data_IF_908779854692
#
_entry.id   IF_908779854692
#
_cell.length_a   1.000
_cell.length_b   1.000
_cell.length_c   1.000
_cell.angle_alpha   90.00
_cell.angle_beta   90.00
_cell.angle_gamma   90.00
#
_symmetry.space_group_name_H-M   'P 1'
#
loop_
_entity.id
_entity.type
_entity.pdbx_description
1 polymer ?
#
# COMPACT_ATOMS: atom_id res chain seq x y z
N UNK A 1 -18.59 7.14 13.58
CA UNK A 1 -17.52 6.71 12.73
C UNK A 1 -16.58 6.16 13.08
N UNK A 2 -16.39 5.17 12.36
CA UNK A 2 -15.46 3.85 13.08
C UNK A 2 -13.71 3.97 13.14
N UNK A 3 -13.60 5.28 12.75
CA UNK A 3 -11.81 6.09 13.03
C UNK A 3 -11.95 6.03 13.94
N UNK A 4 -10.78 4.68 14.75
CA UNK A 4 -9.78 5.38 16.10
C UNK A 4 -8.47 5.76 15.37
N UNK A 5 -7.67 6.71 15.56
CA UNK A 5 -6.04 7.38 15.24
C UNK A 5 -5.00 5.75 16.42
N UNK A 6 -6.19 5.46 17.42
CA UNK A 6 -5.14 4.65 18.28
C UNK A 6 -5.05 2.96 17.91
N UNK A 7 -6.25 3.19 16.82
CA UNK A 7 -6.30 1.16 16.40
C UNK A 7 -4.94 0.93 15.75
N UNK A 8 -5.26 -0.17 16.00
CA UNK A 8 -3.71 -1.24 15.74
C UNK A 8 -4.36 -2.13 14.44
N UNK A 9 -5.94 -1.88 14.23
CA UNK A 9 -6.20 -2.55 13.03
C UNK A 9 -5.73 -2.36 11.45
N UNK A 10 -4.99 -1.71 11.20
CA UNK A 10 -4.58 -1.25 9.77
C UNK A 10 -3.21 -2.11 9.96
N UNK A 11 -2.61 -2.11 11.13
CA UNK A 11 -1.31 -2.91 10.78
C UNK A 11 -1.67 -4.27 10.84
N UNK A 12 -2.22 -4.74 11.60
CA UNK A 12 -2.87 -6.21 11.66
C UNK A 12 -3.15 -6.37 9.97
N UNK A 13 -4.45 -5.49 9.57
CA UNK A 13 -4.71 -6.22 8.47
C UNK A 13 -3.94 -6.00 7.74
N UNK A 14 -2.53 -5.42 7.23
CA UNK A 14 -1.78 -5.52 6.69
C UNK A 14 -0.62 -6.48 6.82
N UNK A 15 -0.82 -7.30 7.78
CA UNK A 15 -0.33 -8.72 8.36
C UNK A 15 -0.78 -9.79 7.90
N UNK A 16 -2.02 -9.71 8.11
CA UNK A 16 -2.71 -10.70 7.53
C UNK A 16 -2.71 -10.81 6.11
N UNK A 17 -2.71 -9.71 5.61
CA UNK A 17 -2.55 -9.65 4.18
C UNK A 17 -1.46 -10.48 3.62
N UNK A 18 -0.36 -9.97 4.17
CA UNK A 18 0.81 -10.09 4.00
C UNK A 18 1.44 -11.70 3.95
N UNK A 19 0.64 -12.43 5.21
CA UNK A 19 0.55 -13.44 5.57
C UNK A 19 0.14 -14.56 4.57
N UNK A 20 -0.99 -14.00 4.30
CA UNK A 20 -2.22 -14.33 3.50
C UNK A 20 -1.46 -14.59 2.18
N UNK A 21 -0.64 -14.01 1.65
CA UNK A 21 0.20 -14.04 -0.28
C UNK A 21 1.18 -14.91 -0.01
N UNK A 22 1.88 -14.70 1.24
CA UNK A 22 3.14 -16.06 1.24
C UNK A 22 2.59 -17.56 1.79
N UNK A 23 1.55 -17.57 2.83
CA UNK A 23 0.71 -19.07 2.46
C UNK A 23 0.31 -19.46 0.98
N UNK A 24 0.19 -18.67 0.19
CA UNK A 24 -0.61 -18.98 -0.68
C UNK A 24 0.31 -19.94 -1.78
N UNK A 25 1.76 -19.34 -1.35
CA UNK A 25 2.86 -20.46 -2.26
C UNK A 25 2.96 -19.71 -3.87
N UNK A 26 2.30 -19.30 -4.46
CA UNK A 26 1.90 -18.98 -5.71
C UNK A 26 2.97 -18.57 -6.67
N UNK A 27 3.94 -18.71 -7.62
CA UNK A 27 5.07 -17.83 -7.86
C UNK A 27 4.65 -16.58 -8.76
N UNK A 28 3.69 -16.17 -8.79
CA UNK A 28 2.98 -15.09 -9.70
C UNK A 28 1.88 -13.90 -8.87
N UNK A 29 1.81 -14.45 -7.26
CA UNK A 29 1.10 -13.70 -6.52
C UNK A 29 2.26 -12.86 -5.66
N UNK A 30 1.76 -11.55 -5.53
CA UNK A 30 3.24 -10.98 -4.84
C UNK A 30 2.20 -10.26 -4.45
N UNK A 31 2.66 -9.48 -2.66
CA UNK A 31 2.61 -8.52 -2.11
C UNK A 31 2.98 -7.22 -1.88
N UNK A 32 2.44 -6.15 -2.28
CA UNK A 32 2.77 -4.90 -2.45
C UNK A 32 2.47 -4.31 -0.58
N UNK A 33 3.39 -3.52 0.16
CA UNK A 33 2.75 -2.87 1.00
C UNK A 33 2.52 -1.29 0.24
N UNK A 34 1.58 -1.02 0.87
CA UNK A 34 0.92 0.37 0.24
C UNK A 34 1.33 1.19 0.89
N UNK A 35 2.57 1.39 1.92
CA UNK A 35 3.88 1.86 2.09
C UNK A 35 4.76 2.25 1.05
N UNK A 36 4.73 1.64 0.64
CA UNK A 36 5.99 1.81 -0.52
C UNK A 36 5.89 2.24 -1.50
N UNK A 37 4.55 2.20 -1.92
CA UNK A 37 3.73 3.13 -3.24
C UNK A 37 3.61 4.35 -2.86
N UNK A 38 2.79 4.82 -1.87
CA UNK A 38 3.10 5.94 -0.70
C UNK A 38 3.55 5.98 -0.05
N UNK A 39 4.78 7.02 0.47
CA UNK A 39 5.93 6.73 1.22
C UNK A 39 5.45 7.70 2.50
N UNK A 40 4.46 8.59 2.16
CA UNK A 40 4.48 9.69 3.23
C UNK A 40 2.83 10.35 3.36
N UNK A 41 2.24 10.72 4.19
CA UNK A 41 1.08 10.91 4.85
C UNK A 41 0.71 12.58 3.79
N UNK A 42 1.91 12.54 3.65
CA UNK A 42 1.78 13.87 3.24
C UNK A 42 0.93 14.23 1.69
N UNK A 43 0.84 12.88 0.90
CA UNK A 43 0.65 12.64 -0.30
C UNK A 43 -0.92 12.93 0.05
N UNK A 44 -1.59 12.45 0.82
CA UNK A 44 -3.29 12.46 1.00
C UNK A 44 -3.83 13.62 1.40
N UNK A 45 -4.82 14.00 0.99
CA UNK A 45 -5.55 14.82 1.11
C UNK A 45 -5.80 15.79 2.72
N UNK A 46 -5.66 16.64 2.69
CA UNK A 46 -5.56 17.60 3.94
C UNK A 46 -6.68 17.51 4.58
N UNK A 47 -8.22 16.98 3.43
CA UNK A 47 -9.58 16.80 4.49
C UNK A 47 -10.15 15.85 5.44
N UNK A 48 -9.41 14.91 4.74
CA UNK A 48 -9.91 13.43 5.47
C UNK A 48 -8.65 12.62 5.65
N UNK A 49 -7.16 13.01 5.48
CA UNK A 49 -5.98 11.56 5.32
C UNK A 49 -6.25 10.61 5.23
N UNK A 50 -6.89 9.96 4.17
CA UNK A 50 -7.25 8.91 3.49
C UNK A 50 -7.01 8.71 2.33
N UNK A 51 -7.94 9.66 1.26
CA UNK A 51 -7.59 10.04 -0.29
C UNK A 51 -6.62 10.48 -0.23
N UNK A 52 -5.52 9.87 -1.63
CA UNK A 52 -4.47 10.38 -2.03
C UNK A 52 -5.11 11.91 -2.35
N UNK A 53 -4.18 13.04 -2.54
CA UNK A 53 -4.13 14.52 -3.56
C UNK A 53 -3.48 13.43 -4.57
N UNK A 54 -4.10 14.80 -5.65
CA UNK A 54 -3.29 14.42 -7.43
C UNK A 54 -1.91 14.18 -7.27
N UNK A 55 -1.06 15.05 -6.22
CA UNK A 55 0.38 14.48 -6.28
C UNK A 55 0.19 13.20 -6.07
N UNK A 56 0.20 12.28 -4.69
CA UNK A 56 -0.60 11.38 -3.70
C UNK A 56 -0.42 10.63 -5.10
N UNK A 57 -1.53 10.49 -6.06
CA UNK A 57 -1.49 9.72 -6.79
C UNK A 57 -0.90 9.46 -7.93
N UNK A 58 -0.25 10.53 -8.43
CA UNK A 58 1.00 10.55 -9.02
C UNK A 58 2.04 9.80 -8.81
N UNK A 59 2.55 10.03 -6.98
CA UNK A 59 3.44 9.06 -6.50
C UNK A 59 3.32 7.79 -6.93
N UNK A 60 2.06 7.40 -5.95
CA UNK A 60 1.48 5.72 -6.47
C UNK A 60 1.73 5.23 -7.67
N UNK A 61 1.15 5.95 -8.53
CA UNK A 61 1.54 5.25 -9.96
C UNK A 61 2.17 5.38 -10.52
N UNK A 62 3.64 6.15 -10.28
CA UNK A 62 5.15 5.66 -10.40
C UNK A 62 5.98 4.58 -9.47
N UNK A 63 5.49 4.83 -8.39
CA UNK A 63 6.15 3.99 -7.73
C UNK A 63 5.72 2.10 -7.79
N UNK A 64 4.34 2.12 -8.20
CA UNK A 64 3.98 1.12 -8.40
C UNK A 64 4.23 0.51 -9.53
N UNK A 65 4.14 1.38 -10.62
CA UNK A 65 4.90 1.12 -12.36
C UNK A 65 6.13 0.60 -12.08
N UNK A 66 7.41 1.25 -11.29
CA UNK A 66 8.26 0.59 -11.17
C UNK A 66 8.36 -0.42 -10.57
N UNK A 67 8.01 -1.04 -9.43
CA UNK A 67 7.83 -2.13 -8.67
C UNK A 67 7.45 -3.57 -9.75
N UNK A 68 6.21 -3.29 -10.51
CA UNK A 68 6.02 -3.83 -11.90
C UNK A 68 7.39 -4.40 -12.88
N UNK A 69 7.89 -3.25 -13.68
CA UNK A 69 8.82 -2.90 -14.21
C UNK A 69 10.04 -4.42 -13.16
N UNK A 70 9.92 -4.38 -12.35
CA UNK A 70 11.35 -5.13 -11.44
C UNK A 70 10.90 -6.40 -11.29
N UNK A 71 9.43 -7.07 -11.25
CA UNK A 71 9.16 -8.05 -10.65
C UNK A 71 9.10 -8.90 -12.32
N UNK A 72 8.57 -7.80 -13.18
CA UNK A 72 8.54 -8.74 -14.85
C UNK A 72 9.55 -8.74 -15.25
N UNK A 73 11.14 -8.65 -14.96
CA UNK A 73 12.26 -8.62 -15.46
C UNK A 73 13.10 -9.93 -14.10
N UNK A 74 12.21 -10.27 -13.19
CA UNK A 74 12.68 -11.16 -12.63
C UNK A 74 12.37 -12.93 -13.08
#
# INVERSE_FOLDING_TARGET
GDFDPASTKQNEFRKVVKETVEKLNMPKVIHIDGREILKNASGLMAGDLVHPSPEGMEEIAKNLAQYIKKEMKN
#
